data_IF_717675762864
#
_entry.id   IF_717675762864
#
_cell.length_a   1.000
_cell.length_b   1.000
_cell.length_c   1.000
_cell.angle_alpha   90.00
_cell.angle_beta   90.00
_cell.angle_gamma   90.00
#
_symmetry.space_group_name_H-M   'P 1'
#
loop_
_entity.id
_entity.type
_entity.pdbx_description
1 polymer ?
#
# COMPACT_ATOMS: atom_id res chain seq x y z
N UNK A 1 -11.70 -13.13 -5.51
CA UNK A 1 -11.45 -11.88 -5.87
C UNK A 1 -10.11 -10.76 -5.52
N UNK A 2 -9.32 -10.08 -6.36
CA UNK A 2 -8.26 -9.18 -5.91
C UNK A 2 -8.70 -8.28 -5.47
N UNK A 3 -8.06 -7.64 -4.12
CA UNK A 3 -7.96 -6.26 -3.26
C UNK A 3 -6.68 -5.74 -3.72
N UNK A 4 -6.96 -4.47 -3.54
CA UNK A 4 -5.86 -3.51 -3.30
C UNK A 4 -5.99 -2.54 -2.25
N UNK A 5 -4.87 -2.72 -1.57
CA UNK A 5 -4.64 -1.39 -0.34
C UNK A 5 -3.60 -0.66 -0.48
N UNK A 6 -4.09 1.00 -0.49
CA UNK A 6 -2.69 1.82 -0.38
C UNK A 6 -2.70 2.33 0.48
N UNK A 7 -1.58 2.95 1.31
CA UNK A 7 -0.61 3.37 1.92
C UNK A 7 0.73 3.79 2.50
N UNK A 8 0.71 4.97 3.20
CA UNK A 8 1.97 5.17 3.33
C UNK A 8 2.73 3.77 4.07
N UNK A 9 2.39 3.56 5.27
CA UNK A 9 3.08 2.72 6.17
C UNK A 9 4.77 2.75 6.43
N UNK A 10 4.65 3.87 7.16
CA UNK A 10 6.11 4.67 7.13
C UNK A 10 6.66 3.78 8.77
N UNK A 11 5.44 3.74 9.37
CA UNK A 11 5.86 3.12 10.71
C UNK A 11 4.88 2.23 11.28
N UNK A 12 5.09 0.93 11.18
CA UNK A 12 3.95 -0.01 11.57
C UNK A 12 3.72 -0.13 12.86
N UNK A 13 1.98 -0.06 12.61
CA UNK A 13 1.41 -0.55 13.76
C UNK A 13 0.08 -1.06 13.89
N UNK A 14 -0.46 -1.33 15.23
CA UNK A 14 -1.59 -2.62 15.03
C UNK A 14 -2.66 -1.65 14.29
N UNK A 15 -2.94 -0.75 14.04
CA UNK A 15 -3.43 -0.17 13.09
C UNK A 15 -3.80 -0.45 11.57
N UNK A 16 -2.24 -0.24 11.26
CA UNK A 16 -1.99 -0.60 10.09
C UNK A 16 -2.24 -2.57 9.74
N UNK A 17 -1.92 -3.07 10.57
CA UNK A 17 -2.65 -4.62 10.43
C UNK A 17 -3.78 -4.64 10.73
N UNK A 18 -4.43 -4.30 11.31
CA UNK A 18 -6.21 -4.32 11.12
C UNK A 18 -6.43 -3.65 10.00
N UNK A 19 -5.81 -2.85 9.17
CA UNK A 19 -6.42 -2.22 8.35
C UNK A 19 -6.34 -3.14 7.19
N UNK A 20 -5.41 -3.71 6.86
CA UNK A 20 -4.53 -5.01 5.91
C UNK A 20 -5.84 -6.29 6.22
N UNK A 21 -5.72 -6.55 7.17
CA UNK A 21 -6.29 -8.17 7.62
C UNK A 21 -7.93 -7.39 7.22
N UNK A 22 -8.60 -6.47 7.29
CA UNK A 22 -9.54 -6.13 6.83
C UNK A 22 -9.83 -6.27 5.44
N UNK A 23 -8.57 -5.32 4.76
CA UNK A 23 -8.69 -5.27 2.89
C UNK A 23 -8.75 -6.81 2.71
N UNK A 24 -7.74 -7.84 3.46
CA UNK A 24 -7.85 -9.05 2.73
C UNK A 24 -9.19 -9.58 2.95
N UNK A 25 -9.34 -9.54 3.69
CA UNK A 25 -11.46 -10.38 4.24
C UNK A 25 -12.17 -10.13 3.22
N UNK A 26 -12.06 -8.81 1.73
CA UNK A 26 -13.00 -8.55 1.33
C UNK A 26 -12.81 -9.65 -0.09
N UNK A 27 -11.75 -10.47 0.03
CA UNK A 27 -11.09 -11.40 -1.10
C UNK A 27 -10.43 -12.30 -0.81
N UNK A 28 -9.87 -12.87 -2.11
CA UNK A 28 -8.88 -13.96 -1.48
C UNK A 28 -6.65 -13.83 -1.79
N UNK A 29 -7.26 -12.34 -2.62
CA UNK A 29 -5.67 -11.78 -2.50
C UNK A 29 -5.40 -10.42 -2.26
N UNK A 30 -4.73 -10.17 -2.11
CA UNK A 30 -4.29 -8.81 -1.27
C UNK A 30 -2.90 -8.04 -1.93
N UNK A 31 -3.41 -7.57 -3.17
CA UNK A 31 -1.85 -6.30 -3.35
C UNK A 31 -1.66 -5.18 -2.43
N UNK A 32 -0.47 -4.45 -2.14
CA UNK A 32 -0.62 -3.36 -1.11
C UNK A 32 0.48 -2.39 -1.79
N UNK A 33 0.14 -1.15 -2.53
CA UNK A 33 0.56 -0.37 -3.48
C UNK A 33 1.53 0.51 -1.80
N UNK A 34 2.81 0.78 -1.58
CA UNK A 34 2.83 1.46 -1.00
C UNK A 34 3.41 2.80 -1.72
N UNK A 35 3.24 3.60 -0.34
CA UNK A 35 3.31 5.48 -1.17
C UNK A 35 4.85 5.71 -1.82
N UNK A 36 5.23 6.20 -2.74
CA UNK A 36 6.68 6.42 -2.94
C UNK A 36 7.34 7.67 -2.66
N UNK A 37 8.82 7.28 -2.13
CA UNK A 37 8.88 8.32 -0.69
C UNK A 37 8.50 10.14 -1.42
N UNK A 38 8.76 10.36 -2.66
CA UNK A 38 8.64 11.53 -3.23
C UNK A 38 6.82 11.87 -2.71
N UNK A 39 6.11 10.97 -3.11
CA UNK A 39 4.79 11.63 -2.75
C UNK A 39 4.62 11.71 -1.01
N UNK A 40 5.16 10.64 -0.18
CA UNK A 40 5.39 11.00 1.11
C UNK A 40 6.23 12.37 1.55
N UNK A 41 6.92 13.25 0.99
CA UNK A 41 7.30 14.10 1.37
C UNK A 41 6.68 15.30 0.64
N UNK A 42 5.88 15.55 -0.37
CA UNK A 42 4.89 16.67 -0.91
C UNK A 42 4.08 16.86 -0.08
N UNK A 43 3.32 15.34 0.37
CA UNK A 43 1.87 15.21 1.29
C UNK A 43 1.96 15.21 2.73
N UNK A 44 3.39 14.39 3.24
CA UNK A 44 2.89 15.04 4.71
C UNK A 44 4.67 15.03 5.57
N UNK A 45 5.43 14.27 5.21
CA UNK A 45 6.77 14.36 5.85
C UNK A 45 8.05 13.67 5.15
N UNK A 46 8.74 14.44 5.79
CA UNK A 46 10.11 13.42 5.27
C UNK A 46 9.89 12.01 5.78
N UNK A 47 10.29 11.20 5.13
CA UNK A 47 10.07 9.27 5.38
C UNK A 47 10.81 8.54 6.33
N UNK A 48 10.25 8.39 6.89
CA UNK A 48 11.40 7.66 8.36
C UNK A 48 12.09 6.40 7.40
N UNK A 49 11.59 6.12 6.67
CA UNK A 49 12.05 4.29 6.08
C UNK A 49 11.54 4.82 4.35
N UNK A 50 12.81 4.23 3.59
CA UNK A 50 12.56 5.03 2.29
C UNK A 50 11.46 3.36 1.86
N UNK A 51 10.53 4.15 0.69
CA UNK A 51 10.17 2.94 0.06
C UNK A 51 9.80 1.61 -0.33
N UNK A 52 11.81 1.10 -0.56
CA UNK A 52 11.68 -0.31 -0.73
C UNK A 52 11.43 -0.93 0.26
N UNK A 53 12.22 -0.37 1.35
CA UNK A 53 11.81 -1.18 2.58
C UNK A 53 10.58 -1.16 2.96
N UNK A 54 10.22 0.10 3.43
CA UNK A 54 8.60 0.12 3.72
C UNK A 54 7.84 -1.08 2.45
N UNK A 55 7.74 -1.15 1.38
CA UNK A 55 7.29 -2.12 0.76
C UNK A 55 7.67 -3.79 1.20
N UNK A 56 8.71 -3.98 1.65
CA UNK A 56 9.37 -5.23 2.24
C UNK A 56 8.63 -5.84 3.25
N UNK A 57 9.04 -4.58 4.37
CA UNK A 57 8.29 -4.88 5.55
C UNK A 57 6.70 -5.31 5.43
N UNK A 58 5.61 -4.60 4.66
CA UNK A 58 4.49 -4.75 4.57
C UNK A 58 4.15 -5.97 3.96
N UNK A 59 5.03 -6.56 2.84
CA UNK A 59 4.91 -8.04 2.33
C UNK A 59 5.51 -8.98 3.08
N UNK A 60 6.34 -8.78 4.32
CA UNK A 60 5.79 -9.65 5.42
C UNK A 60 5.15 -9.84 6.24
N UNK A 61 3.88 -8.89 5.96
CA UNK A 61 3.08 -8.98 6.96
C UNK A 61 1.76 -10.23 6.44
N UNK A 62 1.25 -11.06 7.33
CA UNK A 62 0.70 -12.18 7.01
C UNK A 62 -0.72 -12.11 6.07
N UNK A 63 -1.44 -10.41 6.28
CA UNK A 63 -2.79 -10.98 5.44
C UNK A 63 -2.21 -10.22 4.17
N UNK A 64 -0.83 -9.36 3.95
CA UNK A 64 -0.26 -9.20 2.35
C UNK A 64 0.43 -10.56 1.38
N UNK A 65 -0.69 -10.74 0.32
CA UNK A 65 -0.04 -11.53 -0.82
C UNK A 65 1.40 -10.72 -1.58
N UNK A 66 1.02 -9.71 -1.67
CA UNK A 66 1.92 -8.94 -2.64
C UNK A 66 2.15 -7.27 -2.37
N UNK A 67 3.56 -6.43 -2.10
CA UNK A 67 3.52 -5.28 -2.58
C UNK A 67 4.62 -5.30 -3.15
N UNK A 68 3.78 -3.56 -3.28
CA UNK A 68 4.55 -2.94 -4.76
C UNK A 68 4.44 -1.32 -4.20
N UNK A 69 5.41 -0.47 -4.45
CA UNK A 69 5.63 0.98 -4.85
C UNK A 69 4.96 1.51 -5.54
N UNK A 70 4.11 2.36 -5.40
CA UNK A 70 3.24 3.22 -6.17
C UNK A 70 4.00 4.11 -7.23
N UNK A 71 3.59 4.89 -7.91
CA UNK A 71 3.96 5.73 -8.70
C UNK A 71 4.55 7.19 -8.39
N UNK A 72 5.62 7.92 -8.34
CA UNK A 72 6.17 9.09 -8.26
C UNK A 72 4.81 10.05 -8.31
N UNK A 73 4.99 10.88 -7.73
CA UNK A 73 3.98 12.29 -7.49
C UNK A 73 3.42 12.71 -9.11
N UNK A 74 4.24 12.69 -10.00
CA UNK A 74 4.08 13.16 -11.27
C UNK A 74 3.30 12.23 -12.46
N UNK A 75 3.09 11.18 -11.86
CA UNK A 75 2.94 10.29 -12.44
C UNK A 75 0.97 9.96 -11.99
N UNK A 76 0.08 9.69 -13.01
CA UNK A 76 -1.39 9.32 -12.37
C UNK A 76 -1.42 8.13 -11.67
N UNK A 77 -1.88 7.54 -10.01
CA UNK A 77 -2.36 6.61 -9.69
C UNK A 77 -3.11 5.32 -10.37
N UNK A 78 -3.91 6.78 -10.82
CA UNK A 78 -4.41 5.43 -12.07
C UNK A 78 -4.07 4.67 -13.14
N UNK A 79 -2.37 4.90 -13.47
CA UNK A 79 -1.64 3.80 -13.69
C UNK A 79 -1.47 2.63 -13.48
N UNK A 80 -1.62 2.51 -11.77
CA UNK A 80 -1.35 1.62 -11.77
C UNK A 80 -2.40 0.79 -11.19
N UNK A 81 -3.34 0.89 -11.68
CA UNK A 81 -4.37 -0.06 -12.05
C UNK A 81 -4.28 -1.03 -12.56
N UNK A 82 -4.23 -0.76 -13.96
CA UNK A 82 -3.73 -2.24 -14.87
C UNK A 82 -3.17 -3.30 -14.33
N UNK A 83 -1.92 -2.71 -13.85
CA UNK A 83 -0.97 -3.66 -13.03
C UNK A 83 -0.88 -4.01 -12.50
N UNK A 84 -1.81 -3.79 -11.14
CA UNK A 84 -3.11 -4.64 -10.65
C UNK A 84 -4.38 -5.36 -10.62
N UNK A 85 -4.88 -4.74 -11.23
CA UNK A 85 -6.27 -5.26 -11.90
C UNK A 85 -6.88 -5.34 -10.77
N UNK A 86 -7.15 -4.77 -9.68
CA UNK A 86 -8.10 -5.14 -8.41
C UNK A 86 -9.64 -5.37 -8.82
N UNK A 87 -10.29 -6.35 -8.13
CA UNK A 87 -11.86 -5.89 -8.02
C UNK A 87 -12.55 -4.66 -7.19
N UNK A 88 -11.40 -4.76 -5.93
CA UNK A 88 -11.69 -3.60 -4.60
C UNK A 88 -10.45 -3.34 -4.54
N UNK A 89 -10.94 -1.81 -4.24
CA UNK A 89 -9.86 -1.00 -3.66
C UNK A 89 -10.60 -0.40 -2.25
N UNK A 90 -9.50 -1.06 -1.27
CA UNK A 90 -9.99 -0.90 -0.03
C UNK A 90 -9.36 0.13 0.60
N UNK A 91 -10.24 1.15 1.18
CA UNK A 91 -9.85 2.76 1.48
C UNK A 91 -9.20 2.47 3.03
N UNK A 92 -8.53 2.79 3.36
CA UNK A 92 -7.43 3.32 4.67
C UNK A 92 -7.23 4.84 4.90
N UNK A 93 -7.04 5.23 6.18
CA UNK A 93 -6.86 6.58 6.82
C UNK A 93 -5.78 7.23 6.66
N UNK A 94 -4.87 6.36 5.97
CA UNK A 94 -3.35 6.58 5.86
C UNK A 94 -2.96 7.26 4.64
#
# INVERSE_FOLDING_TARGET
MKVMAVGVFDLLHAGHLHYLEQAKSLGNHLTVVVAHDDTVRIRKHEPVTNHDLRRRMVEGLKPVDEAIVGNSPDVSIFEILPLVNPDVIALGYD
#
